data_IF_570682994498
#
_entry.id   IF_570682994498
#
_cell.length_a   1.000
_cell.length_b   1.000
_cell.length_c   1.000
_cell.angle_alpha   90.00
_cell.angle_beta   90.00
_cell.angle_gamma   90.00
#
_symmetry.space_group_name_H-M   'P 1'
#
loop_
_entity.id
_entity.type
_entity.pdbx_description
1 polymer ?
#
# COMPACT_ATOMS: atom_id res chain seq x y z
N UNK A 1 46.60 -4.71 9.68
CA UNK A 1 45.56 -4.79 7.95
C UNK A 1 44.75 -4.87 8.62
N UNK A 2 43.89 -3.80 8.40
CA UNK A 2 42.34 -3.97 8.66
C UNK A 2 41.72 -4.57 7.63
N UNK A 3 40.96 -6.03 7.50
CA UNK A 3 40.06 -6.31 6.81
C UNK A 3 38.87 -5.60 7.09
N UNK A 4 38.73 -5.23 5.47
CA UNK A 4 37.09 -4.03 5.75
C UNK A 4 36.15 -4.85 5.91
N UNK A 5 35.61 -4.29 6.29
CA UNK A 5 34.11 -5.48 6.08
C UNK A 5 33.24 -5.42 5.11
N UNK A 6 33.44 -6.33 4.81
CA UNK A 6 32.84 -7.18 2.74
C UNK A 6 31.57 -6.32 2.87
N UNK A 7 31.31 -5.19 2.09
CA UNK A 7 30.43 -4.06 1.27
C UNK A 7 29.47 -5.33 0.84
N UNK A 8 28.03 -4.78 0.84
CA UNK A 8 27.11 -5.53 -0.08
C UNK A 8 27.18 -5.36 -1.62
N UNK A 9 26.99 -6.98 -2.52
CA UNK A 9 27.12 -7.11 -3.70
C UNK A 9 25.68 -6.66 -3.81
N UNK A 10 25.58 -5.87 -4.71
CA UNK A 10 24.30 -5.28 -5.59
C UNK A 10 23.34 -6.59 -6.01
N UNK A 11 24.06 -7.46 -6.61
CA UNK A 11 23.55 -8.56 -7.87
C UNK A 11 23.17 -9.73 -7.08
N UNK A 12 23.37 -9.73 -5.78
CA UNK A 12 22.78 -11.04 -4.67
C UNK A 12 22.33 -10.63 -3.44
N UNK A 13 22.58 -8.78 -3.50
CA UNK A 13 21.16 -8.40 -2.08
C UNK A 13 20.14 -8.67 -2.57
N UNK A 14 19.32 -9.21 -1.88
CA UNK A 14 17.96 -9.63 -1.51
C UNK A 14 17.39 -8.18 -1.04
N UNK A 15 17.90 -7.25 -0.21
CA UNK A 15 17.16 -5.82 -0.01
C UNK A 15 16.77 -5.05 -1.46
N UNK A 16 18.52 -5.32 -1.99
CA UNK A 16 18.42 -4.38 -3.55
C UNK A 16 17.31 -4.78 -4.08
N UNK A 17 17.05 -6.03 -4.53
CA UNK A 17 16.45 -6.83 -5.25
C UNK A 17 14.87 -6.69 -4.72
N UNK A 18 14.53 -6.50 -3.59
CA UNK A 18 13.09 -5.77 -3.50
C UNK A 18 12.89 -4.36 -3.41
N UNK A 19 13.58 -3.55 -3.43
CA UNK A 19 13.48 -2.11 -3.64
C UNK A 19 13.26 -2.13 -5.07
N UNK A 20 14.68 -2.10 -5.88
CA UNK A 20 14.31 -2.43 -7.68
C UNK A 20 12.77 -2.99 -8.10
N UNK A 21 12.31 -4.72 -7.81
CA UNK A 21 10.93 -4.97 -7.74
C UNK A 21 9.97 -3.80 -7.73
N UNK A 22 10.04 -3.60 -6.31
CA UNK A 22 9.48 -2.40 -5.71
C UNK A 22 9.17 -1.10 -6.33
N UNK A 23 10.19 -0.57 -7.00
CA UNK A 23 10.48 0.39 -8.00
C UNK A 23 9.77 0.45 -9.78
N UNK A 24 10.19 -0.73 -9.75
CA UNK A 24 9.43 -1.19 -11.36
C UNK A 24 7.55 -1.56 -10.86
N UNK A 25 7.38 -1.82 -9.43
CA UNK A 25 6.15 -2.25 -9.89
C UNK A 25 5.52 -0.37 -9.12
N UNK A 26 5.65 0.70 -8.74
CA UNK A 26 5.59 1.82 -8.38
C UNK A 26 5.55 2.25 -9.85
N UNK A 27 6.18 2.51 -10.91
CA UNK A 27 6.23 2.93 -12.25
C UNK A 27 5.44 2.62 -12.90
N UNK A 28 5.00 1.15 -12.93
CA UNK A 28 4.11 0.18 -13.90
C UNK A 28 2.72 0.67 -12.97
N UNK A 29 2.29 0.68 -11.70
CA UNK A 29 0.96 1.14 -11.13
C UNK A 29 0.72 2.86 -11.50
N UNK A 30 1.93 4.23 -11.32
CA UNK A 30 1.73 5.18 -11.33
C UNK A 30 1.39 5.19 -13.04
N UNK A 31 1.65 4.21 -14.61
CA UNK A 31 1.34 4.69 -15.30
C UNK A 31 0.06 4.15 -15.93
N UNK A 32 -0.67 3.26 -15.05
CA UNK A 32 -2.11 2.79 -15.63
C UNK A 32 -3.31 3.75 -14.27
N UNK A 33 -2.73 4.44 -13.53
CA UNK A 33 -3.28 4.69 -12.31
C UNK A 33 -3.86 6.45 -12.98
N UNK A 34 -2.27 7.17 -13.62
CA UNK A 34 -2.57 8.45 -13.73
C UNK A 34 -3.73 8.89 -15.10
N UNK A 35 -4.21 8.19 -15.96
CA UNK A 35 -4.95 8.25 -16.94
C UNK A 35 -6.39 8.09 -16.10
N UNK A 36 -6.42 7.74 -15.11
CA UNK A 36 -7.44 7.68 -14.27
C UNK A 36 -7.25 8.65 -12.99
N UNK A 37 -6.70 9.62 -13.29
CA UNK A 37 -6.71 11.20 -12.64
C UNK A 37 -6.16 10.03 -10.73
N UNK A 38 -5.58 9.79 -10.34
CA UNK A 38 -5.29 8.84 -9.49
C UNK A 38 -4.05 8.92 -9.22
N UNK A 39 -3.32 8.97 -7.91
CA UNK A 39 -2.14 8.53 -7.36
C UNK A 39 -2.10 7.20 -6.70
N UNK A 40 -0.83 6.49 -6.30
CA UNK A 40 -0.93 5.38 -6.06
C UNK A 40 -1.50 5.16 -4.90
N UNK A 41 -1.22 6.44 -3.86
CA UNK A 41 -2.17 6.88 -2.50
C UNK A 41 -3.08 7.01 -2.37
N UNK A 42 -3.98 7.62 -3.36
CA UNK A 42 -5.14 8.00 -3.65
C UNK A 42 -6.04 6.42 -3.82
N UNK A 43 -5.50 5.73 -4.72
CA UNK A 43 -6.08 3.89 -4.95
C UNK A 43 -5.83 3.49 -3.33
N UNK A 44 -4.41 3.44 -2.75
CA UNK A 44 -4.54 2.80 -1.93
C UNK A 44 -5.01 3.26 -0.40
N UNK A 45 -5.08 4.41 -0.39
CA UNK A 45 -6.71 4.26 0.30
C UNK A 45 -8.02 4.02 0.01
N UNK A 46 -8.36 4.45 -0.89
CA UNK A 46 -9.55 3.73 -1.44
C UNK A 46 -9.70 2.50 -0.98
N UNK A 47 -8.84 1.83 -1.69
CA UNK A 47 -8.99 0.02 -1.55
C UNK A 47 -8.72 -0.33 -0.17
N UNK A 48 -8.13 0.26 0.87
CA UNK A 48 -8.09 0.18 2.25
C UNK A 48 -9.70 0.52 3.19
N UNK A 49 -10.07 1.72 2.57
CA UNK A 49 -11.54 1.94 2.80
C UNK A 49 -12.48 1.31 2.79
N UNK A 50 -12.38 0.50 1.40
CA UNK A 50 -13.57 -0.45 0.97
C UNK A 50 -13.05 -1.77 1.55
N UNK A 51 -12.08 -2.08 1.80
CA UNK A 51 -11.69 -3.92 2.28
C UNK A 51 -11.95 -3.40 4.04
N UNK A 52 -11.60 -2.57 4.46
CA UNK A 52 -11.34 -2.58 6.27
C UNK A 52 -12.22 -1.28 6.47
N UNK A 53 -13.54 -1.24 6.43
CA UNK A 53 -14.11 -0.19 6.97
C UNK A 53 -14.58 -0.02 8.55
N UNK A 54 -14.13 0.93 8.49
CA UNK A 54 -14.03 2.11 10.37
C UNK A 54 -12.55 1.76 10.86
N UNK A 55 -11.45 1.93 9.84
CA UNK A 55 -10.38 2.35 10.08
C UNK A 55 -9.81 3.84 10.37
N UNK A 56 -9.11 4.03 11.62
CA UNK A 56 -9.30 5.51 11.74
C UNK A 56 -8.19 6.12 10.49
N UNK A 57 -7.97 7.55 11.07
CA UNK A 57 -6.78 8.51 10.13
C UNK A 57 -5.03 7.70 9.89
N UNK A 58 -4.81 7.22 11.04
CA UNK A 58 -3.88 6.60 11.73
C UNK A 58 -3.63 5.59 11.10
N UNK A 59 -4.51 4.52 11.22
CA UNK A 59 -4.55 2.74 10.40
C UNK A 59 -4.29 2.64 8.71
N UNK A 60 -5.32 3.75 8.46
CA UNK A 60 -5.15 4.49 7.09
C UNK A 60 -3.56 4.50 6.53
N UNK A 61 -3.16 5.80 7.40
CA UNK A 61 -1.60 6.12 7.30
C UNK A 61 -1.00 5.04 7.04
N UNK A 62 -1.05 4.12 8.14
CA UNK A 62 -0.32 3.04 8.11
C UNK A 62 -0.10 2.17 7.30
N UNK A 63 -1.45 1.85 6.76
CA UNK A 63 -1.74 0.81 5.70
C UNK A 63 -1.59 1.24 4.40
N UNK A 64 -1.25 2.72 3.86
CA UNK A 64 -1.09 3.42 2.96
C UNK A 64 0.38 3.83 2.94
N UNK A 65 1.14 3.57 3.93
CA UNK A 65 2.84 3.64 4.05
C UNK A 65 2.93 4.98 4.27
N UNK A 66 2.07 5.66 4.39
CA UNK A 66 2.48 7.60 4.76
C UNK A 66 2.46 7.88 6.21
N UNK A 67 2.24 9.48 6.42
CA UNK A 67 2.16 9.87 7.58
C UNK A 67 0.79 10.40 7.82
N UNK A 68 0.54 10.39 9.47
CA UNK A 68 -0.80 10.77 9.39
C UNK A 68 -1.08 11.95 8.93
N UNK A 69 -0.55 12.72 8.92
CA UNK A 69 -0.61 14.18 8.29
C UNK A 69 -0.50 14.23 6.49
N UNK A 70 0.01 13.60 6.03
CA UNK A 70 -0.39 13.11 4.34
C UNK A 70 -1.42 12.43 4.02
N UNK A 71 -1.79 11.39 5.00
CA UNK A 71 -3.04 10.65 5.21
C UNK A 71 -4.55 12.24 4.85
N UNK A 72 -4.14 12.90 6.08
CA UNK A 72 -5.48 14.30 6.43
C UNK A 72 -5.16 15.35 5.24
N UNK A 73 -4.47 15.31 4.74
CA UNK A 73 -4.40 15.94 3.34
C UNK A 73 -4.92 15.43 2.27
N UNK A 74 -4.41 14.27 1.79
CA UNK A 74 -5.18 13.10 0.90
C UNK A 74 -6.65 12.99 1.37
N UNK A 75 -7.71 13.04 2.30
CA UNK A 75 -8.64 12.59 2.49
C UNK A 75 -9.57 13.91 2.27
N UNK A 76 -9.02 15.17 2.37
CA UNK A 76 -9.27 16.11 1.87
C UNK A 76 -9.61 16.42 0.90
N UNK A 77 -8.49 16.08 0.02
CA UNK A 77 -8.82 15.74 -1.75
C UNK A 77 -9.60 15.21 -1.94
N UNK A 78 -9.77 13.72 -1.85
CA UNK A 78 -11.01 12.76 -1.87
C UNK A 78 -12.42 13.29 -1.34
N UNK A 79 -12.43 13.85 -0.36
CA UNK A 79 -13.36 14.65 -0.49
C UNK A 79 -13.79 15.65 -0.66
N UNK A 80 -13.31 16.33 -1.20
CA UNK A 80 -13.53 17.15 -2.10
C UNK A 80 -13.58 17.10 -3.93
N UNK A 81 -12.93 16.05 -4.00
CA UNK A 81 -13.39 15.23 -5.22
C UNK A 81 -15.07 14.12 -5.35
N UNK A 82 -15.55 14.22 -4.09
CA UNK A 82 -16.66 13.17 -3.93
C UNK A 82 -16.43 11.89 -3.86
N UNK A 83 -15.27 11.58 -3.89
CA UNK A 83 -14.73 9.87 -3.65
C UNK A 83 -15.07 9.38 -1.84
N UNK A 84 -15.13 10.25 -1.62
CA UNK A 84 -15.29 9.82 0.32
C UNK A 84 -16.29 10.80 0.94
N UNK A 85 -16.68 10.35 2.34
CA UNK A 85 -17.52 11.58 2.87
C UNK A 85 -16.94 10.96 4.55
N UNK A 86 -16.95 12.19 5.19
CA UNK A 86 -16.62 11.96 6.39
C UNK A 86 -17.77 12.16 7.26
N UNK A 87 -18.02 11.42 8.02
CA UNK A 87 -19.63 11.37 8.22
C UNK A 87 -20.02 12.63 9.70
N UNK A 88 -20.72 13.69 9.57
CA UNK A 88 -20.77 14.69 10.01
C UNK A 88 -21.10 14.34 11.94
N UNK A 89 -20.11 14.67 13.12
CA UNK A 89 -19.93 14.71 14.25
C UNK A 89 -20.24 13.29 14.49
N UNK A 90 -19.52 12.57 15.24
CA UNK A 90 -20.13 11.04 16.33
C UNK A 90 -20.68 11.76 17.65
N UNK A 91 -21.47 11.43 17.90
CA UNK A 91 -22.63 11.57 19.03
C UNK A 91 -21.36 11.21 20.36
N UNK A 92 -20.42 11.88 21.06
CA UNK A 92 -19.82 12.28 21.93
C UNK A 92 -18.44 11.28 21.40
N UNK A 93 -17.45 12.24 21.39
CA UNK A 93 -16.01 11.99 21.32
C UNK A 93 -15.47 11.02 20.43
N UNK A 94 -15.32 10.53 19.66
CA UNK A 94 -15.20 9.29 18.55
C UNK A 94 -14.99 9.92 17.24
N UNK A 95 -14.47 11.04 16.59
CA UNK A 95 -14.48 11.01 15.10
C UNK A 95 -15.00 9.45 14.44
N UNK A 96 -16.06 9.71 13.16
CA UNK A 96 -16.59 8.46 12.56
C UNK A 96 -15.64 8.69 11.57
N UNK A 97 -15.87 6.92 11.26
CA UNK A 97 -14.81 6.83 10.20
C UNK A 97 -15.07 7.60 8.69
N UNK A 98 -14.53 7.99 8.06
CA UNK A 98 -14.00 7.79 6.50
C UNK A 98 -14.94 6.78 5.54
N UNK A 99 -15.73 6.97 5.22
CA UNK A 99 -16.98 5.82 3.89
C UNK A 99 -16.64 6.30 2.31
N UNK A 100 -16.49 5.33 1.98
CA UNK A 100 -16.92 5.62 0.30
C UNK A 100 -17.94 5.90 -0.03
N UNK A 101 -17.97 7.25 -0.79
CA UNK A 101 -19.20 7.59 -1.82
C UNK A 101 -19.15 6.36 -3.16
N UNK A 102 -20.69 6.18 -3.59
CA UNK A 102 -21.07 5.61 -4.94
C UNK A 102 -20.05 5.87 -5.33
N UNK A 103 -19.90 7.05 -5.99
CA UNK A 103 -19.09 7.32 -6.71
C UNK A 103 -17.35 7.19 -6.79
N UNK A 104 -16.66 7.16 -5.51
CA UNK A 104 -15.78 6.42 -5.35
C UNK A 104 -15.87 4.74 -5.57
N UNK A 105 -16.67 4.02 -5.35
CA UNK A 105 -17.19 2.55 -5.28
C UNK A 105 -16.47 2.64 -6.65
N UNK A 106 -17.34 3.40 -7.69
CA UNK A 106 -17.40 3.21 -8.82
C UNK A 106 -16.04 3.43 -9.57
N UNK A 107 -14.94 4.54 -9.13
CA UNK A 107 -13.92 4.73 -9.50
C UNK A 107 -13.13 4.02 -8.82
N UNK A 108 -12.97 3.03 -8.10
CA UNK A 108 -12.06 2.21 -7.18
C UNK A 108 -12.56 0.94 -8.39
N UNK A 109 -13.42 0.47 -8.78
CA UNK A 109 -13.40 -0.66 -9.70
C UNK A 109 -12.60 -0.77 -10.66
N UNK A 110 -12.76 0.51 -11.01
CA UNK A 110 -11.89 1.02 -12.48
C UNK A 110 -10.63 0.93 -12.31
N UNK A 111 -10.44 1.27 -11.21
CA UNK A 111 -8.74 1.80 -10.82
C UNK A 111 -7.88 0.00 -10.68
N UNK A 112 -9.24 -0.60 -9.22
CA UNK A 112 -8.49 -1.90 -8.91
C UNK A 112 -8.31 -2.99 -10.33
N UNK A 113 -8.98 -2.77 -11.62
CA UNK A 113 -8.78 -3.78 -12.63
C UNK A 113 -7.58 -3.62 -13.09
N UNK A 114 -7.37 -2.38 -13.38
CA UNK A 114 -6.28 -1.31 -14.14
C UNK A 114 -4.71 -2.12 -13.15
N UNK A 115 -4.89 -2.34 -12.02
CA UNK A 115 -3.82 -2.40 -10.87
C UNK A 115 -4.03 -4.56 -10.67
N UNK A 116 -4.52 -4.60 -10.49
CA UNK A 116 -4.95 -6.13 -10.37
C UNK A 116 -4.37 -6.90 -12.03
N UNK A 117 -4.41 -5.60 -13.72
CA UNK A 117 -3.76 -6.23 -14.55
C UNK A 117 -2.53 -6.43 -14.54
N UNK A 118 -1.76 -4.86 -13.92
CA UNK A 118 -0.60 -4.96 -13.34
C UNK A 118 0.33 -6.13 -12.35
N UNK A 119 -0.73 -6.11 -11.71
CA UNK A 119 -0.03 -7.13 -10.73
C UNK A 119 0.43 -8.83 -11.16
N UNK A 120 -0.81 -8.99 -12.48
CA UNK A 120 -1.13 -10.18 -13.27
C UNK A 120 0.44 -10.43 -13.90
N UNK A 121 0.75 -8.96 -14.52
CA UNK A 121 1.99 -9.21 -15.25
C UNK A 121 3.27 -9.03 -15.01
N UNK A 122 3.13 -8.83 -13.56
CA UNK A 122 4.19 -9.13 -12.58
C UNK A 122 4.68 -10.82 -12.55
N UNK A 123 3.50 -11.40 -12.82
CA UNK A 123 3.48 -12.93 -11.90
C UNK A 123 3.40 -13.67 -13.55
N UNK A 124 3.90 -12.67 -14.46
CA UNK A 124 2.90 -13.93 -15.60
C UNK A 124 4.13 -15.32 -16.06
N UNK A 125 5.30 -15.00 -15.13
CA UNK A 125 6.13 -15.75 -15.05
C UNK A 125 6.53 -16.65 -14.35
N UNK A 126 5.49 -16.64 -12.95
CA UNK A 126 5.96 -17.32 -11.92
C UNK A 126 4.11 -18.63 -11.60
N UNK A 127 4.65 -19.41 -11.96
CA UNK A 127 3.18 -20.55 -11.37
C UNK A 127 2.54 -20.09 -9.89
N UNK A 128 1.63 -20.54 -9.91
CA UNK A 128 0.71 -21.13 -8.65
C UNK A 128 1.82 -20.81 -7.21
N UNK A 129 2.71 -21.97 -7.26
CA UNK A 129 3.43 -22.64 -6.07
C UNK A 129 4.34 -21.63 -6.13
N UNK A 130 5.19 -20.95 -7.09
CA UNK A 130 6.16 -19.72 -7.05
C UNK A 130 5.06 -18.76 -6.40
N UNK A 131 4.46 -18.52 -6.63
CA UNK A 131 3.73 -17.19 -6.55
C UNK A 131 3.07 -17.44 -4.59
N UNK A 132 2.77 -18.73 -4.31
CA UNK A 132 2.48 -18.61 -2.96
C UNK A 132 3.67 -18.65 -1.89
N UNK A 133 4.87 -19.31 -2.51
CA UNK A 133 6.09 -19.55 -2.02
C UNK A 133 6.70 -18.10 -1.59
N UNK A 134 6.69 -16.91 -2.92
CA UNK A 134 7.21 -15.96 -2.81
C UNK A 134 6.13 -15.04 -1.89
N UNK A 135 4.63 -15.03 -1.88
CA UNK A 135 3.78 -14.74 -0.46
C UNK A 135 4.66 -14.93 0.34
N UNK A 136 4.29 -16.19 0.64
CA UNK A 136 4.98 -16.40 2.46
C UNK A 136 6.57 -16.39 2.57
N UNK A 137 7.12 -16.15 1.79
CA UNK A 137 8.88 -15.77 1.87
C UNK A 137 8.65 -14.06 2.19
N UNK A 138 7.89 -12.97 1.53
CA UNK A 138 8.07 -12.03 1.63
C UNK A 138 7.30 -11.39 3.30
N UNK A 139 6.37 -12.16 3.39
CA UNK A 139 5.68 -12.18 4.91
C UNK A 139 6.14 -12.63 5.91
N UNK A 140 7.57 -13.81 5.90
CA UNK A 140 8.07 -14.03 6.62
C UNK A 140 9.43 -12.92 6.56
N UNK A 141 9.74 -12.04 5.69
CA UNK A 141 10.77 -10.78 5.96
C UNK A 141 9.89 -9.64 6.41
N UNK A 142 8.74 -9.29 6.21
CA UNK A 142 8.23 -8.52 6.51
C UNK A 142 8.23 -8.52 8.04
N UNK A 143 7.46 -9.69 9.11
CA UNK A 143 7.81 -9.80 10.05
C UNK A 143 8.63 -9.67 10.74
N UNK A 144 10.11 -9.76 10.22
CA UNK A 144 11.55 -10.12 10.81
C UNK A 144 11.69 -8.43 11.03
N UNK A 145 11.16 -7.38 10.54
CA UNK A 145 11.39 -6.50 10.52
C UNK A 145 10.58 -5.59 11.40
N UNK A 146 9.25 -6.26 11.32
CA UNK A 146 8.86 -5.38 11.68
C UNK A 146 7.83 -5.73 13.58
N UNK A 147 8.48 -6.92 13.82
CA UNK A 147 8.12 -7.55 14.53
C UNK A 147 9.11 -7.11 15.79
N UNK A 148 9.02 -6.60 17.46
CA UNK A 148 10.28 -6.31 17.92
C UNK A 148 11.37 -7.86 18.68
N UNK A 149 12.30 -7.96 18.37
CA UNK A 149 13.36 -8.76 19.36
C UNK A 149 12.66 -9.21 20.11
N UNK A 150 13.10 -10.82 19.84
CA UNK A 150 12.56 -11.87 21.24
C UNK A 150 12.97 -11.00 22.65
N UNK A 151 13.01 -10.97 23.65
CA UNK A 151 13.57 -10.26 25.13
C UNK A 151 15.27 -11.43 24.91
N UNK A 152 16.13 -10.67 25.24
CA UNK A 152 17.37 -12.30 25.38
C UNK A 152 17.10 -12.40 26.58
N UNK A 153 16.51 -13.99 26.59
CA UNK A 153 17.13 -14.83 27.70
C UNK A 153 18.49 -14.75 28.52
#
# INVERSE_FOLDING_TARGET
MSQGEPGIELDTSLGYMLKAAASALHSALEAVLRPLGMTITHYACLELLAQRPGLSNSELARGAFVTRQSMNVLLQALEHQGLVVRPAQAPVGRALPTELTARGRRQLKVASAAVRRVEQDMLANLDVSEQDQMRRLLTACIASLTEPPAPAT
#
